data_IF_954535305136
#
_entry.id   IF_954535305136
#
_cell.length_a   1.000
_cell.length_b   1.000
_cell.length_c   1.000
_cell.angle_alpha   90.00
_cell.angle_beta   90.00
_cell.angle_gamma   90.00
#
_symmetry.space_group_name_H-M   'P 1'
#
loop_
_entity.id
_entity.type
_entity.pdbx_description
1 polymer ?
#
# COMPACT_ATOMS: atom_id res chain seq x y z
N UNK A 1 17.16 16.95 -3.89
CA UNK A 1 17.57 17.35 -2.08
C UNK A 1 16.16 16.99 -1.52
N UNK A 2 16.22 15.74 -1.08
CA UNK A 2 14.96 15.36 -0.09
C UNK A 2 14.24 16.13 0.86
N UNK A 3 13.06 16.28 1.31
CA UNK A 3 12.90 17.07 2.60
C UNK A 3 12.11 16.48 3.91
N UNK A 4 11.49 14.85 3.36
CA UNK A 4 11.53 14.30 4.33
C UNK A 4 10.99 12.83 3.88
N UNK A 5 11.38 11.70 5.15
CA UNK A 5 11.55 10.52 5.17
C UNK A 5 10.09 10.16 6.62
N UNK A 6 9.50 8.79 6.14
CA UNK A 6 8.94 8.00 7.14
C UNK A 6 9.30 6.49 6.74
N UNK A 7 9.12 6.19 7.32
CA UNK A 7 8.79 4.29 7.65
C UNK A 7 8.77 3.96 8.26
N UNK A 8 7.57 2.73 7.63
CA UNK A 8 6.38 2.21 8.84
C UNK A 8 6.68 0.72 8.51
N UNK A 9 6.26 -0.33 9.97
CA UNK A 9 7.17 -1.69 9.67
C UNK A 9 5.66 -2.10 10.19
N UNK A 10 4.90 -2.77 9.57
CA UNK A 10 4.12 -3.48 9.63
C UNK A 10 4.26 -5.10 10.74
N UNK A 11 3.42 -5.86 11.38
CA UNK A 11 3.37 -6.92 12.39
C UNK A 11 3.57 -8.27 10.94
N UNK A 12 3.25 -8.20 10.02
CA UNK A 12 4.00 -9.00 8.97
C UNK A 12 5.32 -9.19 8.46
N UNK A 13 6.02 -7.56 8.82
CA UNK A 13 7.17 -7.72 8.45
C UNK A 13 7.57 -6.87 7.57
N UNK A 14 6.41 -6.54 6.47
CA UNK A 14 6.73 -5.94 5.34
C UNK A 14 6.51 -4.29 5.71
N UNK A 15 7.24 -3.59 5.36
CA UNK A 15 7.91 -2.42 5.51
C UNK A 15 7.64 -1.16 4.63
N UNK A 16 6.66 -0.04 4.99
CA UNK A 16 5.98 1.17 3.97
C UNK A 16 7.23 2.20 4.10
N UNK A 17 8.03 2.69 2.97
CA UNK A 17 8.84 3.70 2.75
C UNK A 17 8.04 4.80 2.19
N UNK A 18 7.94 6.24 3.03
CA UNK A 18 7.46 6.85 2.17
C UNK A 18 8.70 8.50 2.10
N UNK A 19 9.16 9.00 0.97
CA UNK A 19 10.18 10.10 0.77
C UNK A 19 9.57 11.44 0.23
N UNK A 20 9.70 12.45 0.47
CA UNK A 20 9.24 13.35 -0.62
C UNK A 20 10.68 14.51 -0.45
N UNK A 21 10.43 14.81 -1.86
CA UNK A 21 11.33 16.50 -2.12
C UNK A 21 10.64 17.42 -2.00
N UNK A 22 9.31 17.66 -1.30
CA UNK A 22 8.65 18.98 -1.57
C UNK A 22 7.23 18.83 -2.14
N UNK A 23 7.61 18.60 -3.35
CA UNK A 23 6.43 18.45 -4.76
C UNK A 23 5.92 17.01 -4.72
N UNK A 24 6.86 15.82 -4.54
CA UNK A 24 6.41 14.77 -5.49
C UNK A 24 6.40 13.76 -3.70
N UNK A 25 5.69 12.99 -4.16
CA UNK A 25 6.07 11.53 -3.02
C UNK A 25 5.87 10.26 -3.75
N UNK A 26 7.37 9.59 -2.87
CA UNK A 26 7.38 8.03 -3.53
C UNK A 26 7.03 7.36 -2.16
N UNK A 27 6.29 6.18 -2.70
CA UNK A 27 5.80 5.34 -1.60
C UNK A 27 6.53 3.89 -1.97
N UNK A 28 7.12 3.46 -1.28
CA UNK A 28 7.77 1.56 -1.20
C UNK A 28 7.60 0.80 -0.35
N UNK A 29 7.24 -0.02 -0.41
CA UNK A 29 7.03 -1.15 0.18
C UNK A 29 7.87 -2.21 0.16
N UNK A 30 8.20 -2.49 1.09
CA UNK A 30 9.61 -4.03 0.88
C UNK A 30 8.62 -5.23 1.42
N UNK A 31 9.57 -6.35 1.01
CA UNK A 31 8.88 -7.45 1.71
C UNK A 31 9.96 -7.40 3.14
N UNK A 32 9.99 -8.45 3.61
CA UNK A 32 10.73 -9.13 4.93
C UNK A 32 12.15 -8.83 4.58
N UNK A 33 12.17 -9.58 3.43
CA UNK A 33 13.57 -9.88 2.94
C UNK A 33 14.51 -8.36 2.49
N UNK A 34 13.87 -7.26 2.77
CA UNK A 34 14.26 -5.89 1.95
C UNK A 34 13.80 -5.62 0.41
N UNK A 35 13.86 -6.83 -0.34
CA UNK A 35 13.21 -6.44 -1.62
C UNK A 35 11.67 -5.66 -1.42
N UNK A 36 11.85 -4.54 -3.02
CA UNK A 36 11.04 -4.12 -3.36
C UNK A 36 9.56 -4.79 -4.00
N UNK A 37 8.69 -4.85 -3.31
CA UNK A 37 7.61 -5.47 -3.68
C UNK A 37 6.34 -5.02 -4.50
N UNK A 38 6.54 -3.32 -3.66
CA UNK A 38 5.24 -2.16 -4.84
C UNK A 38 6.29 -0.63 -4.55
N UNK A 39 5.74 -0.17 -5.60
CA UNK A 39 6.19 1.42 -5.60
C UNK A 39 5.49 2.05 -6.63
N UNK A 40 5.05 3.55 -5.89
CA UNK A 40 4.56 4.42 -6.40
C UNK A 40 5.11 5.56 -6.24
N UNK A 41 5.13 6.25 -7.40
CA UNK A 41 5.47 7.53 -7.77
C UNK A 41 4.10 8.49 -8.12
N UNK A 42 4.12 9.26 -6.65
CA UNK A 42 2.51 10.63 -7.12
C UNK A 42 3.32 11.79 -7.12
N UNK A 43 3.10 11.98 -8.57
CA UNK A 43 3.43 13.36 -8.24
C UNK A 43 1.91 14.95 -7.96
N UNK A 44 1.20 14.21 -7.81
CA UNK A 44 -0.14 14.79 -6.57
C UNK A 44 0.43 16.26 -5.86
N UNK A 45 0.65 17.38 -6.20
CA UNK A 45 1.11 18.21 -4.90
C UNK A 45 0.31 18.75 -4.07
N UNK A 46 -0.88 17.70 -3.81
CA UNK A 46 -1.99 18.04 -2.60
C UNK A 46 -1.92 17.22 -2.02
N UNK A 47 -1.41 15.92 -2.39
CA UNK A 47 -0.97 14.45 -1.63
C UNK A 47 0.37 14.99 -0.88
N UNK A 48 1.46 15.34 -1.56
CA UNK A 48 2.80 15.64 -0.87
C UNK A 48 2.47 16.94 0.18
N UNK A 49 1.59 17.46 -0.17
CA UNK A 49 1.27 18.69 1.08
C UNK A 49 0.40 18.19 2.27
N UNK A 50 -0.23 17.31 2.21
CA UNK A 50 -1.07 16.66 3.11
C UNK A 50 -0.18 15.90 3.96
N UNK A 51 0.97 14.67 3.18
CA UNK A 51 1.77 13.95 3.59
C UNK A 51 2.86 15.01 4.50
N UNK A 52 3.42 15.92 4.45
CA UNK A 52 4.37 16.59 5.06
C UNK A 52 3.35 17.40 6.07
N UNK A 53 1.81 17.49 5.98
CA UNK A 53 1.86 18.12 6.86
C UNK A 53 1.18 17.08 8.33
N UNK A 54 0.64 15.76 7.87
CA UNK A 54 0.76 15.25 9.18
C UNK A 54 1.63 14.18 9.43
N UNK A 55 2.73 14.25 8.78
CA UNK A 55 4.25 14.08 9.53
C UNK A 55 4.99 14.92 10.38
N UNK A 56 4.53 16.51 10.11
CA UNK A 56 4.93 17.24 11.47
C UNK A 56 4.45 17.21 12.26
N UNK A 57 2.74 17.23 12.24
CA UNK A 57 2.16 17.00 13.21
C UNK A 57 2.53 15.44 14.32
N UNK A 58 2.70 14.52 13.69
CA UNK A 58 3.34 13.35 14.30
C UNK A 58 4.46 13.50 15.40
N UNK A 59 4.97 14.45 14.64
CA UNK A 59 6.77 14.72 15.44
C UNK A 59 6.56 15.66 16.09
N UNK A 60 5.82 16.68 15.92
CA UNK A 60 5.33 17.40 16.94
C UNK A 60 4.62 16.82 18.14
N UNK A 61 4.16 16.03 18.17
CA UNK A 61 3.25 15.54 19.29
C UNK A 61 4.46 14.49 19.94
N UNK A 62 5.41 13.33 19.29
CA UNK A 62 6.37 12.66 19.88
C UNK A 62 7.32 13.90 20.47
N UNK A 63 7.47 14.95 19.90
CA UNK A 63 8.63 16.07 20.62
C UNK A 63 8.00 16.36 21.94
N UNK A 64 6.88 16.50 21.87
CA UNK A 64 5.77 16.81 23.37
C UNK A 64 5.95 16.00 24.20
N UNK A 65 5.58 14.70 23.93
CA UNK A 65 5.67 13.18 24.72
C UNK A 65 6.77 13.43 25.37
N UNK A 66 7.79 13.18 24.46
CA UNK A 66 9.12 13.30 25.14
C UNK A 66 9.97 14.42 26.03
N UNK A 67 9.29 15.34 25.95
CA UNK A 67 9.36 16.37 26.63
C UNK A 67 8.72 16.68 28.06
N UNK A 68 7.42 15.94 28.20
CA UNK A 68 6.65 15.65 28.87
C UNK A 68 7.42 14.85 30.23
N UNK A 69 8.03 13.33 29.76
CA UNK A 69 8.28 12.53 29.75
C UNK A 69 10.09 12.93 31.11
N UNK A 70 10.72 13.75 30.30
CA UNK A 70 11.99 14.60 30.95
C UNK A 70 11.51 15.38 32.31
N UNK A 71 10.41 16.27 32.12
CA UNK A 71 10.14 17.19 33.14
C UNK A 71 9.54 16.45 34.32
N UNK A 72 8.71 14.84 34.08
CA UNK A 72 7.50 14.39 34.67
C UNK A 72 9.06 13.00 35.58
N UNK A 73 9.75 12.72 34.97
CA UNK A 73 11.28 11.89 35.87
C UNK A 73 11.59 12.86 37.31
N UNK A 74 11.18 14.20 37.27
CA UNK A 74 11.31 14.85 38.69
C UNK A 74 10.27 14.64 39.77
N UNK A 75 9.07 14.21 39.59
CA UNK A 75 8.27 13.99 40.35
C UNK A 75 7.99 12.56 40.78
N UNK A 76 7.65 11.89 41.71
CA UNK A 76 7.63 10.66 41.93
C UNK A 76 5.75 10.59 42.50
N UNK A 77 5.49 9.40 41.14
CA UNK A 77 3.92 8.32 41.83
C UNK A 77 2.78 8.69 41.41
N UNK A 78 1.74 8.65 40.68
CA UNK A 78 1.02 7.68 40.75
C UNK A 78 -0.06 7.50 39.73
N UNK A 79 -0.15 6.42 38.93
CA UNK A 79 -1.97 6.13 38.50
C UNK A 79 -2.17 6.82 37.71
N UNK A 80 -1.89 6.71 35.94
CA UNK A 80 -2.78 7.37 34.89
C UNK A 80 -1.88 6.95 33.51
N UNK A 81 -1.24 5.66 33.91
CA UNK A 81 -0.11 5.25 32.65
C UNK A 81 -0.82 4.85 31.42
N UNK A 82 -2.02 5.00 31.25
CA UNK A 82 -2.93 4.03 30.57
C UNK A 82 -2.95 5.12 29.00
N UNK A 83 -3.11 6.20 29.52
CA UNK A 83 -3.52 7.34 28.12
C UNK A 83 -2.58 7.70 27.20
N UNK A 84 -1.20 7.87 27.25
CA UNK A 84 -0.37 8.01 25.88
C UNK A 84 1.14 7.28 26.48
N UNK A 85 0.98 5.86 25.47
CA UNK A 85 2.23 5.43 25.20
C UNK A 85 2.28 5.43 23.72
N UNK A 86 2.33 6.72 22.73
CA UNK A 86 1.51 6.16 21.56
C UNK A 86 3.45 6.41 21.14
N UNK A 87 4.74 6.44 21.68
CA UNK A 87 5.72 6.73 20.73
C UNK A 87 7.09 5.99 21.81
N UNK A 88 6.64 5.18 22.95
CA UNK A 88 7.39 4.11 23.97
C UNK A 88 8.52 3.96 23.42
N UNK A 89 9.17 3.83 22.19
CA UNK A 89 10.51 3.51 21.33
C UNK A 89 10.68 3.87 20.09
N UNK A 90 10.83 5.54 20.51
CA UNK A 90 11.80 6.24 19.21
C UNK A 90 12.70 7.00 19.74
N UNK A 91 13.86 7.07 18.61
CA UNK A 91 14.82 7.89 19.26
C UNK A 91 14.86 9.35 18.41
N UNK A 92 15.16 10.01 18.79
CA UNK A 92 15.32 11.47 18.25
C UNK A 92 16.38 12.13 17.80
N UNK A 93 16.82 12.06 16.68
CA UNK A 93 18.21 13.48 16.66
C UNK A 93 17.73 14.65 15.92
N UNK A 94 17.63 15.91 16.09
CA UNK A 94 17.65 16.87 15.49
C UNK A 94 19.31 17.15 14.85
N UNK A 95 19.19 17.26 13.40
CA UNK A 95 20.04 17.69 12.99
C UNK A 95 20.00 19.48 11.94
N UNK A 96 20.97 20.17 12.80
CA UNK A 96 20.78 21.73 12.32
C UNK A 96 21.51 21.79 11.30
N UNK A 97 20.77 23.17 10.53
CA UNK A 97 21.22 23.55 9.17
C UNK A 97 22.62 23.72 8.46
N UNK A 98 23.51 22.26 7.35
CA UNK A 98 24.64 22.59 7.35
C UNK A 98 25.42 21.03 8.42
N UNK A 99 25.00 20.65 9.04
CA UNK A 99 25.07 19.60 9.28
C UNK A 99 25.20 17.96 7.92
N UNK A 100 26.17 17.61 8.34
CA UNK A 100 26.26 16.20 6.89
C UNK A 100 25.43 14.84 7.95
N UNK A 101 24.70 14.15 6.89
CA UNK A 101 23.88 13.37 7.03
C UNK A 101 25.03 12.43 8.17
N UNK A 102 24.63 11.85 9.16
CA UNK A 102 25.05 10.05 9.19
C UNK A 102 25.22 9.22 7.82
N UNK A 103 26.70 9.15 7.94
CA UNK A 103 26.67 8.06 6.77
C UNK A 103 26.38 7.17 6.62
N UNK A 104 25.94 6.23 7.67
CA UNK A 104 24.92 5.01 7.93
C UNK A 104 23.28 5.31 7.24
N UNK A 105 22.85 6.47 7.54
CA UNK A 105 21.43 6.82 6.85
C UNK A 105 21.31 7.66 5.30
N UNK A 106 22.56 8.05 5.43
CA UNK A 106 22.67 9.17 4.06
C UNK A 106 22.58 8.33 3.20
N UNK A 107 22.91 7.20 2.69
CA UNK A 107 22.22 5.85 1.67
C UNK A 107 21.24 5.98 1.84
N UNK A 108 20.42 5.95 2.62
CA UNK A 108 19.15 5.61 2.60
C UNK A 108 18.04 6.94 1.92
N UNK A 109 18.93 8.44 2.67
CA UNK A 109 17.84 9.45 2.03
C UNK A 109 18.12 9.98 0.55
N UNK A 110 18.73 9.20 -0.19
CA UNK A 110 19.26 9.05 -1.64
C UNK A 110 17.75 9.18 -2.49
N UNK A 111 17.03 10.34 -2.90
CA UNK A 111 15.56 10.24 -3.52
C UNK A 111 15.89 9.83 -4.86
N UNK A 112 16.66 10.31 -5.64
CA UNK A 112 16.56 9.97 -7.03
C UNK A 112 17.52 8.83 -7.31
N UNK A 113 18.04 8.06 -6.60
CA UNK A 113 18.17 6.63 -6.64
C UNK A 113 16.85 5.98 -6.27
N UNK A 114 15.85 6.01 -5.40
CA UNK A 114 14.82 5.33 -4.87
C UNK A 114 13.87 5.56 -6.36
N UNK A 115 13.95 6.75 -6.75
CA UNK A 115 13.09 7.17 -7.73
C UNK A 115 13.58 6.11 -9.31
N UNK A 116 14.93 6.19 -9.10
CA UNK A 116 15.25 5.31 -10.78
C UNK A 116 14.92 3.56 -9.95
N UNK A 117 15.00 3.36 -8.88
CA UNK A 117 15.17 1.55 -8.14
C UNK A 117 13.44 1.33 -8.62
N UNK A 118 12.55 2.33 -8.36
CA UNK A 118 11.26 2.32 -8.63
C UNK A 118 11.04 2.22 -9.95
N UNK A 119 11.09 3.04 -10.65
CA UNK A 119 10.96 3.01 -12.49
C UNK A 119 11.61 1.60 -13.02
N UNK A 120 12.96 1.30 -12.55
CA UNK A 120 13.31 0.37 -13.51
C UNK A 120 12.82 -1.19 -12.97
N UNK A 121 12.55 -1.47 -11.86
CA UNK A 121 11.49 -2.18 -11.47
C UNK A 121 9.78 -2.30 -12.39
N UNK A 122 9.29 -1.08 -12.44
CA UNK A 122 8.09 -0.69 -13.11
C UNK A 122 8.54 -1.00 -14.39
N UNK A 123 9.62 -1.18 -15.09
CA UNK A 123 9.35 -1.45 -16.70
C UNK A 123 10.32 -2.86 -16.42
N UNK A 124 10.66 -3.59 -15.99
CA UNK A 124 11.17 -4.82 -15.64
C UNK A 124 9.37 -5.96 -16.02
N UNK A 125 8.71 -5.23 -15.20
CA UNK A 125 7.13 -6.02 -15.00
C UNK A 125 6.96 -5.88 -16.35
N UNK A 126 6.62 -4.64 -16.93
CA UNK A 126 6.04 -4.47 -17.81
C UNK A 126 6.83 -5.27 -18.94
N UNK A 127 7.54 -5.67 -19.26
CA UNK A 127 8.87 -6.43 -20.40
C UNK A 127 8.42 -7.49 -19.98
N UNK A 128 8.18 -8.37 -18.94
CA UNK A 128 7.88 -9.90 -18.20
C UNK A 128 6.75 -9.89 -18.78
N UNK A 129 5.18 -8.86 -18.62
CA UNK A 129 3.89 -9.11 -18.87
C UNK A 129 3.74 -8.60 -20.61
N UNK A 130 4.45 -8.12 -21.02
CA UNK A 130 4.57 -7.98 -22.65
C UNK A 130 5.05 -9.61 -23.42
N UNK A 131 6.06 -9.96 -22.77
CA UNK A 131 6.14 -11.24 -23.65
C UNK A 131 5.86 -12.66 -22.73
N UNK A 132 4.88 -12.64 -22.40
CA UNK A 132 4.12 -13.36 -21.56
C UNK A 132 3.61 -14.80 -22.34
N UNK A 133 3.32 -14.19 -24.00
CA UNK A 133 2.56 -14.67 -24.92
C UNK A 133 3.56 -15.50 -25.47
N UNK A 134 4.80 -15.50 -25.13
CA UNK A 134 5.62 -15.81 -26.07
C UNK A 134 6.32 -17.12 -25.37
N UNK A 135 5.94 -17.53 -24.12
CA UNK A 135 5.99 -18.71 -23.51
C UNK A 135 5.57 -19.18 -22.79
N UNK A 136 4.05 -19.36 -23.27
CA UNK A 136 2.55 -19.90 -23.36
C UNK A 136 2.65 -21.19 -23.98
N UNK A 137 3.04 -22.68 -24.02
CA UNK A 137 2.57 -23.49 -24.93
C UNK A 137 1.40 -23.90 -24.09
N UNK A 138 0.03 -24.25 -25.72
CA UNK A 138 -1.10 -24.72 -25.26
C UNK A 138 -1.46 -25.76 -24.01
N UNK A 139 -0.41 -26.32 -23.38
CA UNK A 139 -0.83 -27.32 -22.05
C UNK A 139 -1.33 -26.59 -21.25
N UNK A 140 -0.71 -25.73 -21.32
CA UNK A 140 -1.83 -24.76 -19.67
C UNK A 140 -3.18 -24.20 -19.68
N UNK A 141 -3.89 -24.50 -20.40
CA UNK A 141 -5.15 -23.92 -20.66
C UNK A 141 -5.94 -24.89 -19.59
N UNK A 142 -5.71 -26.18 -19.38
CA UNK A 142 -6.27 -27.39 -18.05
C UNK A 142 -5.94 -26.84 -16.87
N UNK A 143 -4.76 -26.34 -16.79
CA UNK A 143 -4.03 -25.82 -15.77
C UNK A 143 -4.15 -24.54 -15.09
N UNK A 144 -4.65 -23.74 -15.77
CA UNK A 144 -4.86 -22.13 -15.67
C UNK A 144 -6.17 -21.96 -15.27
N UNK A 145 -7.19 -22.88 -15.31
CA UNK A 145 -8.55 -23.20 -14.17
C UNK A 145 -8.20 -23.75 -13.43
N UNK A 146 -7.56 -24.75 -12.92
CA UNK A 146 -7.12 -25.32 -11.60
C UNK A 146 -6.11 -24.30 -10.83
N UNK A 147 -5.51 -23.25 -11.33
CA UNK A 147 -4.52 -22.39 -10.73
C UNK A 147 -5.44 -21.04 -10.24
N UNK A 148 -6.37 -20.22 -11.29
CA UNK A 148 -7.40 -19.50 -11.40
C UNK A 148 -8.56 -19.85 -10.25
N UNK A 149 -8.63 -21.08 -10.03
CA UNK A 149 -9.52 -21.74 -8.84
C UNK A 149 -8.61 -20.99 -7.64
N UNK A 150 -7.41 -21.69 -7.71
CA UNK A 150 -6.16 -21.22 -6.35
C UNK A 150 -6.25 -19.59 -5.59
N UNK A 151 -6.75 -18.76 -6.95
CA UNK A 151 -6.77 -17.27 -7.03
C UNK A 151 -8.09 -16.78 -6.52
N UNK A 152 -8.85 -17.52 -6.82
CA UNK A 152 -10.31 -17.24 -6.48
C UNK A 152 -10.68 -17.31 -4.98
N UNK A 153 -11.41 -16.62 -4.45
CA UNK A 153 -11.96 -17.10 -2.81
C UNK A 153 -12.88 -18.12 -3.00
N UNK A 154 -12.74 -19.64 -2.16
CA UNK A 154 -13.60 -20.58 -2.25
C UNK A 154 -15.17 -19.94 -1.68
N UNK A 155 -16.04 -20.57 -2.34
CA UNK A 155 -17.81 -20.66 -2.56
C UNK A 155 -17.77 -19.00 -3.43
N UNK A 156 -16.87 -18.36 -3.82
CA UNK A 156 -17.39 -17.13 -4.82
C UNK A 156 -16.51 -17.07 -6.52
N UNK A 157 -17.39 -16.67 -7.29
CA UNK A 157 -16.41 -16.25 -8.94
C UNK A 157 -16.01 -15.23 -9.08
N UNK A 158 -16.34 -14.24 -9.06
CA UNK A 158 -15.70 -13.18 -8.85
C UNK A 158 -14.83 -12.36 -7.68
N UNK A 159 -14.54 -12.91 -7.09
CA UNK A 159 -13.63 -12.90 -5.60
C UNK A 159 -12.15 -13.19 -5.72
N UNK A 160 -11.68 -12.34 -6.10
CA UNK A 160 -10.02 -12.57 -6.60
C UNK A 160 -9.47 -12.18 -8.28
N UNK A 161 -8.48 -13.30 -8.28
CA UNK A 161 -7.60 -12.75 -9.83
C UNK A 161 -8.26 -13.39 -10.82
N UNK A 162 -9.24 -12.32 -11.10
CA UNK A 162 -10.23 -11.97 -12.57
C UNK A 162 -11.28 -13.40 -11.77
N UNK A 163 -12.49 -13.74 -13.21
CA UNK A 163 -13.86 -14.30 -12.54
C UNK A 163 -13.39 -16.05 -12.87
N UNK A 164 -14.31 -16.86 -12.57
CA UNK A 164 -14.64 -17.77 -12.89
C UNK A 164 -16.50 -18.16 -13.47
N UNK A 165 -16.96 -16.84 -13.20
CA UNK A 165 -18.10 -17.13 -14.05
C UNK A 165 -17.99 -16.73 -15.39
N UNK A 166 -18.93 -18.19 -15.80
CA UNK A 166 -18.98 -17.52 -17.47
C UNK A 166 -20.04 -16.34 -18.37
N UNK A 167 -20.93 -16.39 -17.17
CA UNK A 167 -21.68 -15.41 -17.31
C UNK A 167 -22.17 -14.49 -16.13
N UNK A 168 -22.75 -12.64 -16.32
CA UNK A 168 -22.62 -12.21 -15.65
C UNK A 168 -23.24 -12.15 -14.07
N UNK A 169 -24.16 -13.16 -14.55
CA UNK A 169 -25.23 -13.67 -13.37
C UNK A 169 -25.08 -14.95 -12.59
N UNK A 170 -23.96 -15.39 -12.79
CA UNK A 170 -23.66 -16.36 -12.05
C UNK A 170 -23.05 -16.10 -10.88
N UNK A 171 -23.29 -16.43 -9.75
CA UNK A 171 -22.97 -16.05 -8.63
C UNK A 171 -22.14 -17.88 -7.43
N UNK A 172 -21.42 -17.67 -6.85
CA UNK A 172 -20.98 -18.82 -6.04
C UNK A 172 -22.12 -18.91 -4.92
N UNK A 173 -21.31 -19.73 -4.18
CA UNK A 173 -22.34 -20.02 -2.90
C UNK A 173 -22.72 -18.66 -1.77
N UNK A 174 -21.55 -18.42 -1.22
CA UNK A 174 -21.59 -16.63 -1.29
C UNK A 174 -21.89 -15.58 -1.63
N UNK A 175 -23.08 -15.81 -2.02
CA UNK A 175 -24.06 -14.60 -3.16
C UNK A 175 -24.06 -13.65 -3.05
N UNK A 176 -23.64 -12.74 -1.82
CA UNK A 176 -23.84 -11.64 -0.92
C UNK A 176 -21.98 -10.97 -1.58
N UNK A 177 -21.02 -11.42 -0.82
CA UNK A 177 -19.53 -11.04 -1.04
C UNK A 177 -19.36 -11.41 -2.35
N UNK A 178 -19.66 -12.35 -3.14
CA UNK A 178 -19.41 -12.54 -4.54
C UNK A 178 -19.88 -11.26 -5.56
N UNK A 179 -21.42 -10.98 -4.99
CA UNK A 179 -22.11 -9.70 -6.04
C UNK A 179 -21.06 -8.59 -5.79
N UNK A 180 -20.74 -8.44 -4.46
CA UNK A 180 -19.47 -7.52 -4.44
C UNK A 180 -18.45 -7.42 -5.06
N UNK A 181 -17.99 -8.27 -5.49
CA UNK A 181 -16.16 -9.03 -5.98
C UNK A 181 -17.11 -8.45 -7.45
N UNK A 182 -18.27 -8.90 -7.96
CA UNK A 182 -18.96 -8.57 -9.42
C UNK A 182 -18.83 -6.74 -9.65
N UNK A 183 -19.35 -6.50 -9.31
CA UNK A 183 -19.36 -5.24 -8.88
C UNK A 183 -18.23 -4.24 -9.05
N UNK A 184 -17.20 -4.63 -8.34
CA UNK A 184 -15.90 -3.88 -8.27
C UNK A 184 -14.85 -4.31 -9.64
N UNK A 185 -15.65 -5.80 -9.83
CA UNK A 185 -14.80 -5.87 -11.24
C UNK A 185 -15.36 -5.23 -12.58
N UNK A 186 -16.90 -4.95 -12.18
CA UNK A 186 -17.61 -4.47 -13.50
C UNK A 186 -17.59 -2.37 -13.12
N UNK A 187 -16.66 -1.79 -12.66
CA UNK A 187 -16.31 -0.79 -12.44
C UNK A 187 -16.41 0.20 -13.58
N UNK A 188 -16.92 0.96 -13.92
CA UNK A 188 -16.17 1.60 -15.25
C UNK A 188 -15.26 2.24 -14.94
N UNK A 189 -14.61 2.87 -14.46
CA UNK A 189 -13.52 3.65 -14.08
C UNK A 189 -12.47 2.73 -12.87
N UNK A 190 -12.23 1.80 -13.90
CA UNK A 190 -10.16 1.05 -13.85
C UNK A 190 -9.60 0.86 -14.86
N UNK A 191 -8.14 0.27 -14.30
CA UNK A 191 -7.30 0.61 -15.01
C UNK A 191 -6.48 -0.81 -15.05
N UNK A 192 -7.11 -1.85 -16.06
CA UNK A 192 -6.47 -3.54 -16.04
C UNK A 192 -4.56 -3.35 -15.91
N UNK A 193 -4.38 -4.29 -15.12
CA UNK A 193 -2.89 -4.59 -15.04
C UNK A 193 -1.82 -4.22 -16.25
N UNK A 194 -0.86 -3.74 -16.22
CA UNK A 194 -0.25 -3.07 -17.05
C UNK A 194 -0.94 -2.12 -18.48
N UNK A 195 -2.24 -1.88 -17.95
CA UNK A 195 -2.77 -0.91 -19.45
C UNK A 195 -2.73 0.39 -18.33
N UNK A 196 -2.89 1.35 -19.71
CA UNK A 196 -3.03 2.72 -19.59
C UNK A 196 -4.66 3.14 -19.60
N UNK A 197 -5.05 3.89 -19.09
CA UNK A 197 -6.51 4.60 -19.09
C UNK A 197 -6.63 6.09 -18.34
N UNK A 198 -6.83 6.67 -19.06
CA UNK A 198 -7.22 7.85 -18.34
C UNK A 198 -5.91 8.38 -18.16
N UNK A 199 -4.90 8.24 -19.01
CA UNK A 199 -3.72 9.29 -18.62
C UNK A 199 -3.05 8.65 -17.72
N UNK A 200 -3.32 7.35 -17.00
CA UNK A 200 -2.36 6.73 -16.04
C UNK A 200 -2.33 5.76 -16.61
N UNK A 201 -1.14 5.09 -16.41
CA UNK A 201 -0.12 3.62 -16.03
C UNK A 201 -0.24 2.44 -14.62
N UNK A 202 -1.09 1.98 -15.14
CA UNK A 202 -0.75 0.67 -13.84
C UNK A 202 0.26 -0.39 -13.95
N UNK A 203 0.89 0.24 -13.05
CA UNK A 203 2.81 -0.79 -13.04
C UNK A 203 1.88 -1.80 -12.18
N UNK A 204 1.21 -2.12 -11.66
CA UNK A 204 0.31 -3.35 -10.93
C UNK A 204 0.05 -4.80 -11.69
N UNK A 205 0.49 -5.89 -11.04
CA UNK A 205 0.04 -7.10 -11.39
C UNK A 205 -1.41 -7.03 -11.58
N UNK A 206 -2.59 -6.18 -11.31
CA UNK A 206 -3.67 -6.61 -10.51
C UNK A 206 -4.00 -5.16 -11.06
N UNK A 207 -5.96 -5.47 -11.53
CA UNK A 207 -6.55 -4.26 -11.97
C UNK A 207 -6.63 -3.29 -10.63
N UNK A 208 -6.77 -1.54 -10.95
CA UNK A 208 -6.65 -0.60 -10.07
C UNK A 208 -8.18 0.03 -10.20
N UNK A 209 -9.27 -0.52 -9.29
CA UNK A 209 -10.67 0.76 -9.73
C UNK A 209 -10.46 1.60 -8.98
N UNK A 210 -10.97 2.97 -9.50
CA UNK A 210 -12.01 3.99 -8.79
C UNK A 210 -12.15 3.80 -7.33
N UNK A 211 -11.63 4.66 -6.28
CA UNK A 211 -11.95 4.82 -5.17
C UNK A 211 -13.30 4.62 -4.60
N UNK A 212 -14.28 5.01 -5.17
CA UNK A 212 -15.36 4.75 -4.99
C UNK A 212 -16.37 3.53 -5.02
N UNK A 213 -15.34 2.46 -5.89
CA UNK A 213 -15.70 1.12 -6.39
C UNK A 213 -14.97 0.22 -5.13
N UNK A 214 -13.73 1.35 -4.64
CA UNK A 214 -12.83 0.32 -3.76
C UNK A 214 -13.50 0.60 -2.18
N UNK A 215 -14.06 1.84 -2.03
CA UNK A 215 -15.22 1.98 -0.67
C UNK A 215 -16.10 0.63 -0.98
N UNK A 216 -16.38 0.52 -1.66
CA UNK A 216 -17.37 -0.15 -1.78
C UNK A 216 -17.19 -2.09 -1.08
N UNK A 217 -16.15 -2.31 -1.59
CA UNK A 217 -15.48 -3.18 -1.21
C UNK A 217 -14.64 -4.05 -0.02
N UNK A 218 -14.78 -3.40 1.16
CA UNK A 218 -14.07 -3.46 2.25
C UNK A 218 -14.00 -4.90 3.25
N UNK A 219 -13.12 -5.78 2.25
CA UNK A 219 -12.53 -6.77 3.10
C UNK A 219 -12.01 -8.03 2.34
N UNK A 220 -10.95 -8.26 1.79
CA UNK A 220 -10.03 -9.13 1.47
C UNK A 220 -9.10 -9.70 1.67
N UNK A 221 -8.00 -8.72 2.47
CA UNK A 221 -6.60 -9.27 2.96
C UNK A 221 -6.25 -9.14 4.35
N UNK A 222 -7.02 -9.73 5.24
CA UNK A 222 -6.44 -10.15 6.26
C UNK A 222 -7.40 -11.22 6.86
N UNK A 223 -7.03 -12.38 7.07
CA UNK A 223 -7.48 -13.93 7.23
C UNK A 223 -7.89 -13.63 8.63
N UNK A 224 -9.56 -12.98 8.83
CA UNK A 224 -10.38 -13.43 9.73
C UNK A 224 -12.00 -13.75 9.56
N UNK A 225 -12.08 -14.71 9.69
CA UNK A 225 -13.26 -15.24 9.48
C UNK A 225 -13.96 -14.14 10.64
N UNK A 226 -15.44 -14.20 10.30
CA UNK A 226 -16.35 -13.43 11.85
C UNK A 226 -15.94 -11.65 11.84
N UNK A 227 -16.62 -11.09 10.92
CA UNK A 227 -17.46 -9.99 11.33
C UNK A 227 -17.62 -9.44 10.38
N UNK A 228 -19.01 -9.61 9.84
CA UNK A 228 -19.72 -9.17 8.74
C UNK A 228 -20.03 -8.04 8.93
N UNK A 229 -19.58 -7.09 6.94
CA UNK A 229 -19.88 -6.01 6.93
C UNK A 229 -20.97 -5.88 5.55
N UNK A 230 -21.48 -4.94 5.85
CA UNK A 230 -22.87 -4.58 4.73
C UNK A 230 -22.14 -4.30 3.06
N UNK A 231 -22.84 -4.98 2.32
CA UNK A 231 -22.35 -4.50 0.98
C UNK A 231 -23.50 -3.14 0.79
N UNK A 232 -23.23 -2.03 1.12
CA UNK A 232 -24.43 -1.31 0.76
C UNK A 232 -24.40 0.00 1.62
N UNK A 233 -23.87 1.45 1.22
CA UNK A 233 -24.59 2.45 1.63
C UNK A 233 -24.80 3.42 0.14
N UNK A 234 -26.09 3.72 -0.03
CA UNK A 234 -26.29 4.74 -0.90
C UNK A 234 -25.27 5.61 -0.91
N UNK A 235 -25.05 6.63 -1.71
CA UNK A 235 -24.90 8.52 -1.19
C UNK A 235 -26.60 8.69 -2.15
#
# INVERSE_FOLDING_TARGET
MFKATQMNVFINGLKLRQMTDGSHLIQIIYTPNGAIQDCEYITDAKTTRNFLKTLRRELKLALDEEAFRITEKRKNVTEDERFYRHFGNMTFRLLTDGEMLPSDIASWLDYDRLKMECFERHEELKYMMENKNKYSEPALARSRRSFRENFIMPGTKWCGAGQLASTYNELGQDRNEDRCCRAHDNCRVNIGAFKRRFGLFNYRPYTISHCKCDRRLVFLYMGFWSLGLVCGLPV
#
